data_IF_021262662774
#
_entry.id   IF_021262662774
#
_cell.length_a   1.000
_cell.length_b   1.000
_cell.length_c   1.000
_cell.angle_alpha   90.00
_cell.angle_beta   90.00
_cell.angle_gamma   90.00
#
_symmetry.space_group_name_H-M   'P 1'
#
loop_
_entity.id
_entity.type
_entity.pdbx_description
1 polymer ?
#
# COMPACT_ATOMS: atom_id res chain seq x y z
N UNK A 1 21.87 -43.75 -11.03
CA UNK A 1 21.18 -43.08 -11.85
C UNK A 1 21.62 -42.94 -12.73
N UNK A 2 20.78 -43.74 -14.03
CA UNK A 2 21.49 -43.31 -15.79
C UNK A 2 21.13 -42.06 -15.78
N UNK A 3 22.77 -41.70 -16.61
CA UNK A 3 22.43 -40.23 -17.55
C UNK A 3 21.70 -40.31 -18.65
N UNK A 4 20.87 -39.07 -18.77
CA UNK A 4 20.15 -39.13 -19.62
C UNK A 4 20.89 -38.61 -20.87
N UNK A 5 20.59 -39.60 -22.05
CA UNK A 5 21.02 -39.33 -23.26
C UNK A 5 21.18 -37.86 -23.83
N UNK A 6 22.30 -37.10 -24.33
CA UNK A 6 21.91 -35.72 -25.13
C UNK A 6 21.15 -36.44 -26.22
N UNK A 7 20.47 -35.39 -27.04
CA UNK A 7 19.54 -35.38 -28.36
C UNK A 7 20.47 -36.03 -29.23
N UNK A 8 22.00 -35.66 -29.55
CA UNK A 8 23.05 -36.48 -30.64
C UNK A 8 23.10 -37.76 -30.44
N UNK A 9 23.63 -38.12 -29.18
CA UNK A 9 23.85 -39.70 -28.23
C UNK A 9 22.46 -40.30 -28.73
N UNK A 10 21.66 -39.69 -28.67
CA UNK A 10 20.01 -40.68 -28.92
C UNK A 10 19.74 -40.69 -30.61
N UNK A 11 20.38 -40.02 -30.96
CA UNK A 11 20.06 -40.00 -32.51
C UNK A 11 20.98 -41.07 -33.26
N UNK A 12 22.69 -40.58 -32.95
CA UNK A 12 23.08 -41.54 -32.87
C UNK A 12 23.41 -43.18 -32.49
N UNK A 13 22.75 -43.34 -31.15
CA UNK A 13 22.78 -44.50 -31.05
C UNK A 13 21.84 -45.23 -31.51
N UNK A 14 20.46 -44.62 -32.28
CA UNK A 14 19.41 -45.50 -32.93
C UNK A 14 19.80 -45.65 -34.11
N UNK A 15 20.65 -44.96 -34.95
CA UNK A 15 21.38 -44.94 -36.26
C UNK A 15 21.35 -46.08 -36.25
N UNK A 16 22.86 -46.25 -34.99
CA UNK A 16 23.62 -47.43 -35.22
C UNK A 16 23.27 -48.90 -34.84
N UNK A 17 22.40 -48.47 -33.81
CA UNK A 17 21.37 -49.96 -33.50
C UNK A 17 20.83 -50.11 -34.72
N UNK A 18 20.11 -49.59 -35.51
CA UNK A 18 19.16 -49.76 -36.34
C UNK A 18 20.20 -50.51 -37.84
N UNK A 19 21.26 -49.65 -38.20
CA UNK A 19 22.00 -49.87 -39.23
C UNK A 19 22.71 -51.88 -38.73
N UNK A 20 22.91 -52.06 -37.06
CA UNK A 20 23.31 -53.04 -36.87
C UNK A 20 22.29 -54.52 -36.85
N UNK A 21 20.90 -54.03 -36.89
CA UNK A 21 19.76 -54.84 -37.13
C UNK A 21 19.39 -55.00 -37.99
N UNK A 22 20.23 -54.03 -39.32
CA UNK A 22 19.47 -54.55 -40.91
C UNK A 22 21.01 -55.34 -41.47
N UNK A 23 21.86 -54.93 -40.83
CA UNK A 23 23.04 -56.11 -41.41
C UNK A 23 23.21 -56.93 -41.01
N UNK A 24 22.88 -57.62 -39.48
CA UNK A 24 22.88 -58.72 -39.14
C UNK A 24 21.33 -59.76 -39.77
N UNK A 25 20.48 -58.76 -39.56
CA UNK A 25 19.15 -58.98 -40.37
C UNK A 25 19.73 -59.75 -41.85
N UNK A 26 20.44 -58.93 -43.01
CA UNK A 26 20.58 -58.92 -44.38
C UNK A 26 21.83 -60.36 -43.89
N UNK A 27 22.52 -60.33 -43.35
CA UNK A 27 23.57 -61.23 -43.37
C UNK A 27 22.68 -62.62 -42.80
N UNK A 28 21.78 -63.03 -42.02
CA UNK A 28 20.92 -64.10 -41.28
C UNK A 28 20.00 -64.33 -42.61
N UNK A 29 19.49 -63.85 -43.40
CA UNK A 29 19.08 -64.03 -44.44
C UNK A 29 19.75 -64.30 -45.51
N UNK A 30 20.92 -64.18 -46.10
CA UNK A 30 21.90 -65.04 -46.73
C UNK A 30 22.47 -66.13 -46.41
N UNK A 31 22.50 -66.55 -44.78
CA UNK A 31 22.65 -67.71 -44.66
C UNK A 31 21.42 -68.67 -44.27
N UNK A 32 20.26 -68.14 -43.88
CA UNK A 32 19.37 -69.10 -44.09
C UNK A 32 18.68 -69.27 -45.14
N UNK A 33 18.44 -68.64 -46.43
CA UNK A 33 18.18 -69.02 -47.39
C UNK A 33 18.45 -69.23 -48.71
N UNK A 34 18.46 -70.84 -48.79
CA UNK A 34 19.37 -71.67 -50.00
C UNK A 34 19.70 -71.04 -50.98
N UNK A 35 20.53 -71.34 -51.63
CA UNK A 35 21.11 -70.46 -52.81
C UNK A 35 19.62 -70.51 -54.34
N UNK A 36 18.86 -71.79 -53.81
CA UNK A 36 18.15 -71.77 -55.27
C UNK A 36 17.10 -70.60 -55.20
N UNK A 37 16.91 -70.10 -54.30
CA UNK A 37 16.21 -69.00 -53.82
C UNK A 37 16.50 -67.56 -54.19
N UNK A 38 17.34 -67.44 -54.20
CA UNK A 38 18.40 -66.00 -54.02
C UNK A 38 18.72 -65.60 -55.91
N UNK A 39 17.65 -65.47 -55.81
CA UNK A 39 16.77 -64.46 -57.36
C UNK A 39 17.20 -62.76 -57.07
N UNK A 40 17.42 -62.15 -58.19
CA UNK A 40 17.56 -61.11 -58.08
C UNK A 40 16.10 -60.08 -57.46
N UNK A 41 15.05 -60.85 -57.75
CA UNK A 41 14.07 -60.36 -56.70
C UNK A 41 13.80 -60.86 -55.51
N UNK A 42 14.76 -61.55 -54.58
CA UNK A 42 15.14 -61.87 -53.19
C UNK A 42 16.03 -60.32 -53.06
N UNK A 43 16.82 -59.74 -53.28
CA UNK A 43 17.73 -58.88 -52.81
C UNK A 43 16.86 -57.50 -53.18
N UNK A 44 16.20 -57.32 -54.23
CA UNK A 44 15.50 -55.95 -54.15
C UNK A 44 14.28 -56.20 -53.07
N UNK A 45 13.71 -57.31 -52.58
CA UNK A 45 12.83 -57.29 -51.75
C UNK A 45 13.62 -57.12 -50.28
N UNK A 46 14.92 -57.77 -50.07
CA UNK A 46 15.06 -57.55 -49.13
C UNK A 46 15.75 -56.05 -48.59
N UNK A 47 16.18 -55.28 -50.04
CA UNK A 47 16.52 -53.74 -49.97
C UNK A 47 15.48 -52.97 -49.68
N UNK A 48 14.19 -52.99 -50.47
CA UNK A 48 13.09 -52.59 -50.02
C UNK A 48 12.68 -52.63 -48.84
N UNK A 49 12.22 -53.71 -47.96
CA UNK A 49 12.14 -54.14 -46.34
C UNK A 49 13.01 -53.08 -45.78
N UNK A 50 14.70 -53.02 -45.92
CA UNK A 50 15.53 -52.41 -45.47
C UNK A 50 15.04 -51.34 -45.08
N UNK A 51 14.93 -50.26 -46.32
CA UNK A 51 14.51 -48.63 -46.35
C UNK A 51 13.29 -48.90 -45.99
N UNK A 52 12.35 -49.28 -46.02
CA UNK A 52 10.89 -49.29 -44.96
C UNK A 52 11.37 -49.22 -43.47
N UNK A 53 12.16 -50.01 -42.82
CA UNK A 53 12.21 -50.37 -41.36
C UNK A 53 13.08 -48.73 -41.00
N UNK A 54 13.74 -48.41 -42.02
CA UNK A 54 14.64 -46.95 -42.07
C UNK A 54 13.94 -45.93 -42.02
N UNK A 55 12.77 -46.05 -42.51
CA UNK A 55 11.87 -44.85 -42.69
C UNK A 55 10.75 -45.00 -41.87
N UNK A 56 10.60 -46.01 -41.20
CA UNK A 56 10.03 -46.62 -39.73
C UNK A 56 10.78 -46.06 -38.78
N UNK A 57 11.72 -46.03 -38.75
CA UNK A 57 12.25 -45.96 -37.52
C UNK A 57 12.50 -44.38 -37.41
N UNK A 58 13.03 -43.23 -38.47
CA UNK A 58 13.12 -41.99 -38.53
C UNK A 58 11.38 -41.47 -38.32
N UNK A 59 10.03 -41.59 -38.85
CA UNK A 59 9.00 -41.73 -38.20
C UNK A 59 8.84 -41.85 -37.16
N UNK A 60 9.00 -42.56 -36.36
CA UNK A 60 9.19 -42.84 -34.64
C UNK A 60 9.98 -42.01 -33.73
N UNK A 61 11.04 -41.54 -34.56
CA UNK A 61 12.01 -40.73 -33.90
C UNK A 61 11.42 -39.19 -34.09
N UNK A 62 11.08 -38.87 -34.92
CA UNK A 62 10.41 -37.70 -35.14
C UNK A 62 9.33 -37.15 -34.18
N UNK A 63 8.38 -37.94 -34.64
CA UNK A 63 7.15 -38.22 -33.75
C UNK A 63 7.34 -37.78 -32.07
N UNK A 64 8.31 -38.45 -31.72
CA UNK A 64 8.68 -38.46 -30.29
C UNK A 64 9.12 -36.97 -29.79
N UNK A 65 10.17 -36.41 -31.11
CA UNK A 65 10.80 -35.25 -30.54
C UNK A 65 9.87 -34.01 -30.59
N UNK A 66 8.68 -34.45 -31.41
CA UNK A 66 7.62 -33.28 -31.92
C UNK A 66 6.70 -33.59 -30.96
N UNK A 67 6.25 -34.47 -30.31
CA UNK A 67 5.53 -34.38 -28.78
C UNK A 67 6.47 -33.75 -27.43
N UNK A 68 7.31 -33.96 -27.64
CA UNK A 68 8.09 -32.65 -26.66
C UNK A 68 8.00 -31.26 -27.06
N UNK A 69 8.34 -31.12 -28.26
CA UNK A 69 8.13 -29.92 -28.65
C UNK A 69 7.15 -29.66 -28.24
N UNK A 70 5.74 -29.90 -28.89
CA UNK A 70 5.14 -29.32 -28.37
C UNK A 70 4.30 -29.14 -26.68
N UNK A 71 4.44 -30.11 -26.32
CA UNK A 71 4.69 -29.99 -24.46
C UNK A 71 5.30 -28.80 -23.94
N UNK A 72 6.19 -27.86 -24.86
CA UNK A 72 6.97 -26.64 -23.94
C UNK A 72 5.86 -25.37 -24.98
N UNK A 73 5.27 -25.88 -26.26
CA UNK A 73 4.58 -25.20 -26.50
C UNK A 73 3.13 -24.36 -25.76
N UNK A 74 2.65 -25.45 -25.71
CA UNK A 74 1.45 -25.96 -24.74
C UNK A 74 1.49 -24.68 -23.36
N UNK A 75 3.15 -25.11 -22.78
CA UNK A 75 3.14 -24.28 -21.69
C UNK A 75 3.37 -22.37 -21.92
N UNK A 76 4.02 -22.40 -22.79
CA UNK A 76 4.45 -20.69 -23.62
C UNK A 76 2.51 -20.60 -23.65
N UNK A 77 1.84 -21.38 -24.70
CA UNK A 77 0.78 -20.63 -24.39
C UNK A 77 -0.38 -20.92 -23.34
N UNK A 78 -0.20 -21.29 -22.50
CA UNK A 78 -1.41 -21.02 -21.42
C UNK A 78 -0.92 -20.87 -19.91
N UNK A 79 -0.91 -19.37 -20.51
CA UNK A 79 -0.30 -18.21 -19.64
C UNK A 79 -1.12 -18.23 -18.80
N UNK A 80 -2.37 -18.82 -18.51
CA UNK A 80 -3.20 -18.82 -17.14
C UNK A 80 -3.28 -19.59 -15.76
N UNK A 81 -2.05 -20.52 -16.24
CA UNK A 81 -2.14 -21.84 -15.11
C UNK A 81 -0.62 -21.99 -14.93
N UNK A 82 0.13 -21.38 -14.85
CA UNK A 82 1.50 -21.32 -14.54
C UNK A 82 1.98 -22.41 -12.72
N UNK A 83 0.80 -22.26 -12.14
CA UNK A 83 0.37 -23.32 -10.72
C UNK A 83 0.29 -24.87 -11.37
N UNK A 84 -0.07 -24.91 -12.36
CA UNK A 84 -0.39 -26.38 -12.96
C UNK A 84 0.72 -26.75 -13.66
N UNK A 85 1.43 -26.24 -13.97
CA UNK A 85 2.76 -26.75 -14.81
C UNK A 85 3.65 -27.99 -14.25
N UNK A 86 3.44 -28.99 -14.87
CA UNK A 86 3.68 -30.86 -13.83
C UNK A 86 6.07 -30.54 -14.11
N UNK A 87 6.06 -29.97 -13.15
CA UNK A 87 7.89 -30.03 -12.84
C UNK A 87 8.52 -31.54 -13.10
N UNK A 88 7.05 -32.56 -13.04
CA UNK A 88 7.80 -33.78 -13.04
C UNK A 88 7.33 -34.08 -14.45
N UNK A 89 7.22 -33.40 -15.54
CA UNK A 89 7.57 -33.82 -17.17
C UNK A 89 8.62 -34.76 -17.35
N UNK A 90 8.75 -35.97 -17.45
CA UNK A 90 9.99 -36.38 -17.95
C UNK A 90 10.39 -36.29 -19.21
N UNK A 91 11.52 -35.10 -19.98
CA UNK A 91 11.96 -35.19 -20.77
C UNK A 91 12.95 -36.42 -21.09
N UNK A 92 12.92 -36.87 -22.23
CA UNK A 92 13.13 -38.34 -22.70
C UNK A 92 15.01 -37.83 -22.93
N UNK A 93 15.47 -36.28 -23.49
CA UNK A 93 16.83 -35.85 -23.31
C UNK A 93 17.15 -34.58 -22.59
N UNK A 94 18.55 -34.63 -22.36
CA UNK A 94 18.88 -33.62 -21.52
C UNK A 94 18.61 -32.41 -21.53
N UNK A 95 18.66 -31.95 -22.88
CA UNK A 95 18.54 -31.01 -23.58
C UNK A 95 17.25 -30.09 -22.97
N UNK A 96 16.24 -30.88 -23.41
CA UNK A 96 14.68 -30.72 -23.34
C UNK A 96 14.63 -30.78 -21.59
N UNK A 97 15.42 -30.92 -21.18
CA UNK A 97 14.84 -31.24 -19.42
C UNK A 97 15.65 -29.89 -19.47
N UNK A 98 16.73 -29.37 -19.20
CA UNK A 98 17.71 -27.98 -19.30
C UNK A 98 16.49 -26.60 -19.21
N UNK A 99 15.92 -27.10 -20.71
CA UNK A 99 15.05 -26.13 -21.38
C UNK A 99 14.19 -25.75 -20.76
N UNK A 100 13.34 -27.05 -20.42
CA UNK A 100 11.99 -26.91 -19.40
C UNK A 100 11.95 -26.09 -17.59
N UNK A 101 13.47 -26.60 -17.29
CA UNK A 101 13.97 -25.96 -16.23
C UNK A 101 14.16 -24.16 -16.33
N UNK A 102 14.89 -23.93 -17.29
CA UNK A 102 14.86 -22.64 -17.47
C UNK A 102 13.89 -21.74 -18.05
N UNK A 103 12.74 -22.66 -18.52
CA UNK A 103 11.72 -21.56 -19.17
C UNK A 103 10.65 -21.67 -17.46
N UNK A 104 10.28 -22.69 -16.94
CA UNK A 104 9.66 -22.84 -15.71
C UNK A 104 10.41 -21.75 -14.75
N UNK A 105 11.55 -21.37 -14.49
CA UNK A 105 12.38 -20.47 -13.63
C UNK A 105 11.91 -19.48 -14.05
N UNK A 106 12.13 -19.03 -15.43
CA UNK A 106 11.27 -17.59 -16.23
C UNK A 106 10.31 -16.97 -15.85
N UNK A 107 9.60 -18.24 -15.96
CA UNK A 107 8.12 -18.14 -15.97
C UNK A 107 7.53 -18.11 -14.75
N UNK A 108 8.02 -18.10 -13.48
CA UNK A 108 7.97 -18.12 -12.13
C UNK A 108 8.37 -16.76 -11.82
N UNK A 109 9.68 -16.16 -12.48
CA UNK A 109 10.20 -14.74 -12.39
C UNK A 109 9.48 -13.54 -12.86
N UNK A 110 8.70 -13.70 -13.73
CA UNK A 110 8.06 -13.03 -14.50
C UNK A 110 6.26 -12.84 -13.84
N UNK A 111 6.02 -14.13 -13.14
CA UNK A 111 4.43 -14.43 -12.26
C UNK A 111 4.77 -13.53 -10.94
N UNK A 112 6.11 -13.22 -10.65
CA UNK A 112 6.56 -12.63 -8.94
C UNK A 112 6.53 -11.06 -9.13
N UNK A 113 7.11 -10.76 -10.28
CA UNK A 113 7.28 -9.19 -11.04
C UNK A 113 5.70 -8.57 -11.37
N UNK A 114 5.00 -9.55 -12.13
CA UNK A 114 3.36 -9.18 -12.15
C UNK A 114 2.73 -9.01 -11.07
N UNK A 115 3.24 -9.59 -9.87
CA UNK A 115 2.40 -9.70 -8.47
C UNK A 115 2.66 -8.26 -7.92
N UNK A 116 4.15 -8.35 -7.52
CA UNK A 116 4.56 -7.02 -7.26
C UNK A 116 4.32 -5.52 -7.67
N UNK A 117 4.35 -5.98 -9.26
CA UNK A 117 4.02 -4.53 -9.85
C UNK A 117 2.71 -4.27 -9.63
N UNK A 118 1.51 -5.09 -9.84
CA UNK A 118 0.00 -5.55 -9.00
C UNK A 118 0.01 -4.38 -8.39
N UNK A 119 0.82 -5.12 -7.01
CA UNK A 119 0.87 -4.52 -5.68
C UNK A 119 0.87 -3.05 -5.42
N UNK A 120 2.15 -2.55 -6.27
CA UNK A 120 2.37 -1.51 -6.35
C UNK A 120 1.74 -0.34 -6.76
N UNK A 121 1.20 -0.54 -7.98
CA UNK A 121 0.31 0.15 -9.22
C UNK A 121 -1.24 0.15 -7.98
N UNK A 122 -1.36 -0.96 -7.19
CA UNK A 122 -2.47 -0.72 -6.22
C UNK A 122 -2.43 0.19 -4.98
N UNK A 123 -1.11 0.40 -4.43
CA UNK A 123 -0.86 1.25 -3.49
C UNK A 123 -0.44 2.29 -3.93
N UNK A 124 -0.24 2.98 -5.34
CA UNK A 124 -0.49 4.11 -6.45
C UNK A 124 -1.44 4.81 -6.49
N UNK A 125 -2.54 3.84 -6.87
CA UNK A 125 -3.97 3.95 -6.78
C UNK A 125 -4.83 4.54 -5.62
N UNK A 126 -4.40 4.12 -4.36
CA UNK A 126 -4.89 3.79 -3.25
C UNK A 126 -3.97 5.49 -2.88
N UNK A 127 -2.78 5.91 -2.73
CA UNK A 127 -2.78 7.17 -2.55
C UNK A 127 -2.64 8.03 -3.17
N UNK A 128 -3.32 8.03 -4.41
CA UNK A 128 -3.77 9.45 -5.58
C UNK A 128 -5.37 9.43 -5.29
N UNK A 129 -5.89 7.82 -4.98
CA UNK A 129 -7.54 8.54 -4.07
C UNK A 129 -7.13 9.59 -3.03
N UNK A 130 -6.48 9.02 -1.95
CA UNK A 130 -6.38 9.30 -0.31
C UNK A 130 -5.70 11.27 -1.01
N UNK A 131 -4.92 11.30 -1.57
CA UNK A 131 -4.63 12.57 -2.17
C UNK A 131 -5.97 13.51 -2.70
N UNK A 132 -6.64 13.11 -3.45
CA UNK A 132 -7.72 13.64 -4.16
C UNK A 132 -8.59 13.93 -3.34
N UNK A 133 -9.27 12.77 -2.37
CA UNK A 133 -10.36 13.09 -1.34
C UNK A 133 -9.65 14.36 -0.54
N UNK A 134 -8.37 14.16 -0.16
CA UNK A 134 -7.58 15.36 0.70
C UNK A 134 -7.88 16.69 0.10
N UNK A 135 -7.48 16.93 -1.52
CA UNK A 135 -7.84 18.24 -2.47
C UNK A 135 -8.76 18.47 -1.71
N UNK A 136 -10.42 17.77 -1.77
CA UNK A 136 -11.62 18.18 -2.20
C UNK A 136 -11.83 18.37 -0.60
N UNK A 137 -11.70 17.89 0.40
CA UNK A 137 -11.72 18.04 2.41
C UNK A 137 -11.27 19.84 2.18
N UNK A 138 -10.07 20.05 1.78
CA UNK A 138 -9.38 21.10 1.82
C UNK A 138 -10.65 22.48 0.63
N UNK A 139 -10.80 21.96 -0.11
CA UNK A 139 -11.55 22.95 -1.04
C UNK A 139 -12.77 23.06 -0.69
N UNK A 140 -13.61 22.15 -0.16
CA UNK A 140 -14.74 22.43 0.81
C UNK A 140 -14.77 23.46 2.03
N UNK A 141 -13.73 23.33 2.61
CA UNK A 141 -13.72 24.00 4.19
C UNK A 141 -12.69 25.10 3.74
N UNK A 142 -12.23 26.18 2.88
CA UNK A 142 -11.63 26.86 2.40
C UNK A 142 -13.14 27.58 2.06
N UNK A 143 -14.19 26.97 0.92
CA UNK A 143 -14.97 27.94 0.38
C UNK A 143 -16.09 28.44 1.22
N UNK A 144 -15.97 27.73 2.68
CA UNK A 144 -17.18 28.09 3.50
C UNK A 144 -16.74 29.47 4.16
N UNK A 145 -15.57 30.10 4.74
CA UNK A 145 -15.22 30.76 4.97
C UNK A 145 -15.25 32.31 3.99
N UNK A 146 -14.51 31.55 2.72
CA UNK A 146 -14.53 32.58 1.46
C UNK A 146 -16.31 33.21 1.10
N UNK A 147 -16.84 32.41 1.34
CA UNK A 147 -18.74 32.49 0.84
C UNK A 147 -18.92 33.46 1.77
N UNK A 148 -18.48 33.33 3.56
CA UNK A 148 -19.02 34.20 4.31
C UNK A 148 -18.22 35.37 4.22
N UNK A 149 -16.99 35.41 3.85
CA UNK A 149 -16.91 36.94 3.80
C UNK A 149 -17.27 37.84 2.32
N UNK A 150 -17.55 36.93 1.44
CA UNK A 150 -18.03 37.33 0.23
C UNK A 150 -19.13 38.14 0.51
N UNK A 151 -20.15 37.12 0.86
CA UNK A 151 -21.53 37.57 1.49
C UNK A 151 -21.98 38.59 2.62
N UNK A 152 -21.14 39.09 3.98
CA UNK A 152 -20.62 39.84 4.63
C UNK A 152 -20.26 41.33 3.97
N UNK A 153 -19.35 41.06 2.97
CA UNK A 153 -18.84 42.06 2.45
C UNK A 153 -19.97 42.85 0.73
N UNK A 154 -20.62 41.99 0.67
CA UNK A 154 -21.68 42.67 -0.42
C UNK A 154 -22.61 43.27 0.35
N UNK A 155 -23.19 42.62 1.39
CA UNK A 155 -24.19 43.19 2.45
C UNK A 155 -23.43 44.42 2.80
N UNK A 156 -22.59 44.49 3.42
CA UNK A 156 -21.65 45.77 3.28
C UNK A 156 -21.76 47.18 2.28
N UNK A 157 -21.73 46.61 1.17
CA UNK A 157 -21.46 47.33 -0.03
C UNK A 157 -22.78 47.42 -0.44
N UNK A 158 -23.68 46.81 -0.77
CA UNK A 158 -25.26 46.99 -0.77
C UNK A 158 -26.05 47.79 -0.06
N UNK A 159 -25.88 47.91 1.15
CA UNK A 159 -26.57 48.58 2.18
C UNK A 159 -25.94 49.45 2.73
N UNK A 160 -26.11 51.01 2.42
CA UNK A 160 -25.57 51.97 2.78
C UNK A 160 -26.02 52.55 4.40
N UNK A 161 -27.34 52.01 4.62
CA UNK A 161 -28.02 52.72 5.61
C UNK A 161 -27.65 51.54 6.82
N UNK A 162 -26.85 50.57 6.36
CA UNK A 162 -26.42 49.59 7.60
C UNK A 162 -26.39 50.26 8.99
N UNK A 163 -26.99 49.96 10.30
CA UNK A 163 -26.67 50.19 11.36
C UNK A 163 -25.41 50.16 11.72
N UNK A 164 -24.67 51.04 12.36
CA UNK A 164 -23.15 50.94 12.81
C UNK A 164 -22.94 49.54 13.58
N UNK A 165 -23.84 48.92 14.12
CA UNK A 165 -23.64 47.70 15.77
C UNK A 165 -23.69 46.77 14.42
N UNK A 166 -24.24 46.90 13.59
CA UNK A 166 -24.39 45.54 12.27
C UNK A 166 -23.42 45.67 11.69
N UNK A 167 -22.43 46.72 11.40
CA UNK A 167 -21.37 47.15 10.08
C UNK A 167 -20.31 46.33 11.34
N UNK A 168 -20.25 47.25 12.37
CA UNK A 168 -19.22 45.95 12.89
C UNK A 168 -19.34 45.18 13.46
N UNK A 169 -20.54 44.28 13.68
CA UNK A 169 -20.52 43.11 13.63
C UNK A 169 -20.25 42.22 12.22
N UNK A 170 -20.63 42.93 11.09
CA UNK A 170 -20.09 42.22 10.33
C UNK A 170 -18.66 42.25 10.00
N UNK A 171 -18.02 43.47 9.58
CA UNK A 171 -16.78 43.35 9.94
C UNK A 171 -15.93 42.29 10.67
N UNK A 172 -16.33 42.46 12.24
CA UNK A 172 -15.98 41.20 12.82
C UNK A 172 -16.08 39.62 12.31
N UNK A 173 -16.74 39.81 11.53
CA UNK A 173 -17.13 38.36 11.20
C UNK A 173 -16.20 37.74 9.65
N UNK A 174 -16.18 38.84 8.94
CA UNK A 174 -15.11 39.10 8.02
C UNK A 174 -14.03 38.95 8.44
N UNK A 175 -13.21 39.35 9.62
CA UNK A 175 -12.16 39.36 10.15
C UNK A 175 -11.58 37.76 10.40
N UNK A 176 -12.84 37.26 11.44
CA UNK A 176 -12.70 35.78 12.16
C UNK A 176 -12.61 34.80 11.11
N UNK A 177 -13.03 34.97 10.12
CA UNK A 177 -13.20 34.07 8.58
C UNK A 177 -12.09 34.30 8.20
N UNK A 178 -11.31 35.37 7.94
CA UNK A 178 -10.17 35.74 7.51
C UNK A 178 -8.76 35.06 8.47
N UNK A 179 -9.55 34.71 9.91
CA UNK A 179 -7.88 34.25 10.57
C UNK A 179 -8.29 32.62 10.29
N UNK A 180 -9.33 32.00 10.06
CA UNK A 180 -9.68 30.93 10.03
C UNK A 180 -9.26 30.54 8.51
N UNK A 181 -9.12 30.89 7.46
CA UNK A 181 -8.12 31.01 6.54
C UNK A 181 -7.08 30.76 6.88
N UNK A 182 -6.18 31.24 7.31
CA UNK A 182 -4.68 31.66 7.90
C UNK A 182 -4.64 30.32 8.65
N UNK A 183 -5.67 29.86 9.75
CA UNK A 183 -4.93 28.47 10.62
C UNK A 183 -5.66 27.75 9.85
N UNK A 184 -6.10 26.82 8.57
CA UNK A 184 -6.86 26.41 7.84
C UNK A 184 -5.15 25.90 6.70
N UNK A 185 -4.61 27.07 6.38
CA UNK A 185 -3.58 27.19 5.64
C UNK A 185 -1.90 27.02 6.38
N UNK A 186 -1.99 27.33 7.42
CA UNK A 186 -0.70 26.52 8.53
C UNK A 186 -0.82 25.61 8.95
N UNK A 187 -2.36 24.88 8.87
CA UNK A 187 -2.26 23.34 9.32
C UNK A 187 -1.83 22.71 7.97
N UNK A 188 -2.18 22.66 6.98
CA UNK A 188 -2.20 22.48 5.60
C UNK A 188 -0.22 22.49 5.40
N UNK A 189 0.26 23.71 5.88
CA UNK A 189 1.54 23.85 5.60
C UNK A 189 2.47 22.89 6.23
N UNK A 190 2.20 22.68 7.74
CA UNK A 190 2.32 22.09 8.48
C UNK A 190 2.71 20.64 8.07
N UNK A 191 1.81 20.15 7.70
CA UNK A 191 1.23 18.61 7.26
C UNK A 191 2.17 18.29 6.01
N UNK A 192 2.14 19.29 5.29
CA UNK A 192 2.89 18.89 3.94
C UNK A 192 4.21 18.77 4.02
N UNK A 193 5.03 19.65 5.15
CA UNK A 193 6.02 19.43 6.03
C UNK A 193 6.07 17.80 6.72
N UNK A 194 5.39 17.54 6.92
CA UNK A 194 5.54 15.91 7.37
C UNK A 194 5.31 14.87 6.62
N UNK A 195 4.44 15.23 5.60
CA UNK A 195 4.29 13.87 4.42
C UNK A 195 6.03 14.23 3.17
N UNK A 196 6.32 15.20 3.24
CA UNK A 196 7.98 15.73 2.57
C UNK A 196 9.17 14.88 3.27
N UNK A 197 8.79 14.44 4.58
CA UNK A 197 9.61 14.86 5.39
C UNK A 197 10.85 15.19 5.75
N UNK A 198 10.22 16.85 5.52
CA UNK A 198 11.28 17.94 6.08
C UNK A 198 10.94 18.15 7.29
N UNK A 199 10.07 17.77 7.95
CA UNK A 199 10.15 18.58 9.33
C UNK A 199 11.47 17.68 10.05
N UNK A 200 12.53 18.58 10.69
CA UNK A 200 13.04 18.56 11.63
C UNK A 200 13.00 18.83 12.91
N UNK A 201 13.15 18.35 13.54
CA UNK A 201 12.92 18.31 15.36
C UNK A 201 14.19 19.40 15.98
N UNK A 202 13.13 20.52 16.47
CA UNK A 202 14.51 21.20 17.50
C UNK A 202 14.10 21.15 18.71
N UNK A 203 15.04 20.03 19.32
CA UNK A 203 15.22 19.61 20.66
C UNK A 203 15.37 21.16 21.59
N UNK A 204 14.58 21.06 22.75
CA UNK A 204 14.84 22.22 23.63
C UNK A 204 14.38 21.61 24.64
N UNK A 205 15.08 22.28 25.92
CA UNK A 205 14.46 21.75 27.62
C UNK A 205 13.55 22.90 27.90
N UNK A 206 12.50 22.29 28.08
CA UNK A 206 11.50 23.53 28.72
C UNK A 206 10.79 22.85 29.80
N UNK A 207 10.07 24.04 30.92
CA UNK A 207 8.83 23.11 31.52
C UNK A 207 7.44 23.23 30.77
N UNK A 208 7.13 21.67 30.85
CA UNK A 208 5.60 21.66 30.46
C UNK A 208 4.24 22.56 31.01
N UNK A 209 4.36 22.94 31.97
CA UNK A 209 3.65 23.52 33.16
C UNK A 209 3.47 25.03 32.74
N UNK A 210 4.19 25.79 32.60
CA UNK A 210 3.91 26.85 31.91
C UNK A 210 3.12 27.02 30.52
N UNK A 211 3.87 26.04 29.60
CA UNK A 211 3.01 25.79 28.27
C UNK A 211 1.97 25.44 28.28
N UNK A 212 1.35 24.64 29.18
CA UNK A 212 0.20 23.59 29.08
C UNK A 212 -1.16 25.47 29.55
N UNK A 213 -0.22 25.92 30.31
CA UNK A 213 -0.89 27.41 31.50
C UNK A 213 -1.66 28.39 30.15
N UNK A 214 -0.24 28.84 28.94
CA UNK A 214 -0.69 29.88 28.62
C UNK A 214 -1.23 29.07 27.07
N UNK A 215 -1.21 27.69 26.79
CA UNK A 215 -2.37 27.35 25.59
C UNK A 215 -3.79 27.34 26.88
N UNK A 216 -4.17 27.24 27.51
CA UNK A 216 -5.43 27.02 28.60
C UNK A 216 -5.88 28.41 28.82
N UNK A 217 -4.90 29.39 29.16
CA UNK A 217 -5.30 30.30 28.97
C UNK A 217 -5.52 31.27 27.30
N UNK A 218 -5.30 31.31 26.32
CA UNK A 218 -5.45 31.61 25.11
C UNK A 218 -6.68 31.05 25.03
N UNK A 219 -7.04 29.78 24.99
CA UNK A 219 -8.35 28.80 24.82
C UNK A 219 -9.03 29.41 25.41
N UNK A 220 -9.35 29.59 26.55
CA UNK A 220 -10.62 30.34 27.47
C UNK A 220 -10.62 31.91 26.80
N UNK A 221 -10.25 32.30 26.34
CA UNK A 221 -10.55 33.73 25.39
C UNK A 221 -11.06 33.51 24.77
N UNK A 222 -10.88 32.49 23.46
CA UNK A 222 -11.84 32.17 22.34
C UNK A 222 -12.95 31.73 22.74
N UNK A 223 -12.91 30.48 24.00
CA UNK A 223 -14.23 29.44 23.73
C UNK A 223 -14.85 30.37 25.05
N UNK A 224 -15.34 31.23 25.48
CA UNK A 224 -15.94 31.75 26.56
C UNK A 224 -16.82 31.04 27.38
N UNK A 225 -16.87 30.99 28.46
CA UNK A 225 -17.78 29.76 29.28
C UNK A 225 -17.57 28.25 29.47
N UNK A 226 -15.89 28.25 29.13
CA UNK A 226 -15.66 27.09 28.94
C UNK A 226 -14.32 26.89 29.73
N UNK A 227 -14.45 25.99 31.13
CA UNK A 227 -13.15 25.83 32.10
C UNK A 227 -12.70 24.55 31.67
N UNK A 228 -10.88 24.93 31.77
CA UNK A 228 -9.71 24.59 31.66
C UNK A 228 -9.09 24.21 33.23
N UNK A 229 -8.51 23.18 33.24
CA UNK A 229 -8.04 22.56 34.60
C UNK A 229 -6.70 21.98 34.27
N UNK A 230 -5.59 22.78 34.65
CA UNK A 230 -4.04 22.21 34.60
C UNK A 230 -3.59 21.77 36.05
N UNK A 231 -3.31 20.47 35.77
CA UNK A 231 -2.99 20.04 37.18
C UNK A 231 -1.57 18.82 37.09
N UNK A 232 -0.97 19.26 38.47
CA UNK A 232 0.28 18.50 37.95
C UNK A 232 1.48 18.82 38.35
N UNK A 233 2.47 18.83 38.59
CA UNK A 233 4.02 19.38 38.99
C UNK A 233 4.89 20.18 37.81
N UNK A 234 5.69 20.77 37.90
CA UNK A 234 7.03 21.32 36.66
C UNK A 234 7.52 20.21 36.25
N UNK A 235 7.40 19.82 35.02
CA UNK A 235 7.93 18.79 34.30
C UNK A 235 8.86 19.48 32.91
N UNK A 236 10.57 19.11 33.39
CA UNK A 236 11.15 19.54 32.43
C UNK A 236 11.07 18.15 31.56
N UNK A 237 11.12 18.76 29.85
CA UNK A 237 11.09 17.87 28.78
C UNK A 237 12.12 18.30 27.89
N UNK A 238 12.73 17.01 27.01
CA UNK A 238 13.54 17.48 25.82
C UNK A 238 12.59 17.11 25.12
N UNK A 239 12.00 18.38 23.92
CA UNK A 239 11.40 18.17 23.57
C UNK A 239 11.76 19.44 22.08
N UNK A 240 10.81 19.58 21.36
CA UNK A 240 10.40 20.63 20.50
C UNK A 240 8.77 21.40 20.56
N UNK A 241 9.41 22.74 21.43
CA UNK A 241 8.18 23.37 22.29
C UNK A 241 7.17 23.59 21.28
N UNK A 242 7.36 24.32 20.30
CA UNK A 242 6.19 24.99 19.10
C UNK A 242 5.82 23.40 18.48
N UNK A 243 6.16 22.14 18.21
CA UNK A 243 5.43 21.27 17.85
C UNK A 243 4.63 20.29 18.89
N UNK A 244 5.19 20.57 20.61
CA UNK A 244 4.24 20.01 22.22
C UNK A 244 3.50 20.85 22.24
N UNK A 245 3.39 22.74 22.02
CA UNK A 245 2.75 23.10 21.90
C UNK A 245 1.54 22.85 21.18
N UNK A 246 1.42 22.79 19.59
CA UNK A 246 0.54 22.30 18.38
C UNK A 246 -0.65 21.02 18.98
N UNK A 247 0.61 19.91 19.83
CA UNK A 247 0.18 18.62 20.40
C UNK A 247 -0.78 18.89 21.68
N UNK A 248 -0.58 19.31 22.14
CA UNK A 248 -1.74 19.82 23.45
C UNK A 248 -2.33 20.73 23.01
N UNK A 249 -2.68 21.77 22.54
CA UNK A 249 -3.51 22.60 21.72
C UNK A 249 -4.60 21.94 21.04
N UNK A 250 -4.16 20.99 19.84
CA UNK A 250 -5.05 20.10 19.14
C UNK A 250 -5.53 19.73 20.08
N UNK A 251 -5.06 18.49 20.82
CA UNK A 251 -6.07 17.52 22.26
C UNK A 251 -6.78 18.13 23.02
N UNK A 252 -6.86 19.48 23.43
CA UNK A 252 -7.33 20.45 24.25
C UNK A 252 -8.64 20.97 23.43
N UNK A 253 -8.39 21.56 22.56
CA UNK A 253 -9.33 21.84 21.11
C UNK A 253 -10.51 21.17 20.88
N UNK A 254 -10.18 19.79 20.72
CA UNK A 254 -10.89 18.91 20.54
C UNK A 254 -12.04 18.35 22.21
N UNK A 255 -11.19 18.33 22.95
CA UNK A 255 -11.81 18.07 24.54
C UNK A 255 -12.80 19.25 24.67
N UNK A 256 -12.58 20.76 24.08
CA UNK A 256 -13.31 21.62 24.24
C UNK A 256 -14.70 21.37 23.06
N UNK A 257 -14.66 20.88 22.33
CA UNK A 257 -15.60 20.32 21.01
C UNK A 257 -16.40 19.79 21.25
N UNK A 258 -15.71 18.61 21.79
CA UNK A 258 -16.55 17.43 21.95
C UNK A 258 -17.54 17.26 23.19
N UNK A 259 -16.91 17.79 24.66
CA UNK A 259 -17.61 18.04 25.90
C UNK A 259 -18.06 19.57 25.94
N UNK A 260 -19.22 19.43 26.74
CA UNK A 260 -19.73 20.85 27.07
C UNK A 260 -18.87 20.75 28.61
N UNK A 261 -18.60 19.75 29.34
CA UNK A 261 -18.13 19.73 31.19
C UNK A 261 -16.43 20.57 30.93
N UNK A 262 -15.94 20.45 32.05
CA UNK A 262 -14.47 20.73 32.57
C UNK A 262 -13.63 19.69 31.66
N UNK A 263 -12.88 21.03 31.09
CA UNK A 263 -11.63 20.29 30.20
C UNK A 263 -10.03 19.93 31.39
N UNK A 264 -9.27 18.99 31.73
CA UNK A 264 -8.21 18.65 32.03
C UNK A 264 -7.34 18.14 31.89
N UNK A 265 -6.35 19.13 32.03
CA UNK A 265 -4.74 18.80 31.77
C UNK A 265 -3.78 18.07 32.56
N UNK A 266 -3.18 17.07 32.69
CA UNK A 266 -2.84 16.27 33.97
C UNK A 266 -1.27 16.24 33.55
N UNK A 267 -0.44 16.92 34.06
CA UNK A 267 1.10 16.77 34.01
C UNK A 267 1.43 15.80 35.02
N UNK A 268 1.78 14.23 34.36
CA UNK A 268 2.52 13.45 35.23
C UNK A 268 3.82 13.07 35.10
N UNK A 269 4.69 12.93 36.03
CA UNK A 269 6.08 12.71 35.36
C UNK A 269 6.81 12.49 34.21
N UNK A 270 6.01 11.53 33.31
CA UNK A 270 6.51 10.95 32.08
C UNK A 270 5.08 10.75 31.27
N UNK A 271 4.22 11.34 31.68
CA UNK A 271 2.70 11.63 30.72
C UNK A 271 2.45 13.13 30.89
N UNK A 272 1.72 13.22 30.16
CA UNK A 272 0.38 14.27 29.48
C UNK A 272 -0.90 13.24 29.18
N UNK A 273 -2.12 13.68 30.47
CA UNK A 273 -3.17 13.48 29.27
C UNK A 273 -4.31 14.71 29.58
N UNK A 274 -4.92 14.62 28.28
CA UNK A 274 -5.99 15.29 28.09
C UNK A 274 -7.35 14.82 28.23
N UNK A 275 -8.10 15.07 29.79
CA UNK A 275 -9.72 14.55 29.75
C UNK A 275 -10.94 15.35 29.64
N UNK A 276 -11.53 14.49 28.90
CA UNK A 276 -12.62 15.11 28.55
C UNK A 276 -14.02 14.08 29.05
N UNK A 277 -14.95 14.81 29.49
CA UNK A 277 -16.53 13.95 30.06
C UNK A 277 -17.46 14.66 28.69
N UNK A 278 -16.87 13.77 27.60
CA UNK A 278 -17.93 14.66 26.55
C UNK A 278 -18.72 13.25 25.74
N UNK A 279 -18.89 13.63 24.74
CA UNK A 279 -19.73 11.97 23.79
C UNK A 279 -18.65 10.68 23.78
N UNK A 280 -17.54 11.07 23.87
CA UNK A 280 -16.81 9.74 23.65
C UNK A 280 -16.11 9.01 22.16
N UNK A 281 -15.82 8.27 22.31
CA UNK A 281 -15.48 7.55 20.85
C UNK A 281 -15.46 6.31 21.11
N UNK A 282 -16.76 5.65 19.95
CA UNK A 282 -16.82 4.25 19.99
C UNK A 282 -15.70 3.54 19.27
N UNK A 283 -15.41 2.23 20.20
CA UNK A 283 -14.76 1.24 19.61
C UNK A 283 -13.82 0.92 18.58
N UNK A 284 -14.70 1.08 17.86
CA UNK A 284 -14.67 1.24 15.95
C UNK A 284 -14.10 1.88 15.44
N UNK A 285 -13.87 3.51 16.46
CA UNK A 285 -13.61 4.65 15.46
C UNK A 285 -12.44 5.44 16.29
N UNK A 286 -12.11 4.50 17.46
CA UNK A 286 -10.64 5.05 18.37
C UNK A 286 -9.73 4.87 17.25
N UNK A 287 -9.52 3.74 16.59
CA UNK A 287 -8.16 3.59 15.70
C UNK A 287 -8.46 3.86 14.36
N UNK A 288 -9.73 4.44 14.33
CA UNK A 288 -9.66 5.94 12.98
C UNK A 288 -9.90 6.74 13.09
N UNK A 289 -10.13 7.86 14.34
CA UNK A 289 -10.27 9.14 14.79
C UNK A 289 -8.59 9.72 14.64
N UNK A 290 -7.63 8.83 14.74
CA UNK A 290 -5.94 9.33 14.46
C UNK A 290 -5.70 9.38 12.84
N UNK A 291 -6.81 9.01 11.41
CA UNK A 291 -6.61 9.12 10.63
C UNK A 291 -6.96 9.90 10.23
N UNK A 292 -6.21 10.87 8.78
CA UNK A 292 -6.28 12.03 8.09
C UNK A 292 -7.90 12.23 7.54
N UNK A 293 -8.22 12.93 7.70
CA UNK A 293 -9.57 13.43 7.32
C UNK A 293 -10.80 12.65 7.91
N UNK A 294 -10.31 11.99 8.85
CA UNK A 294 -11.61 11.31 9.58
C UNK A 294 -12.15 11.96 10.46
N UNK A 295 -13.65 11.82 10.25
CA UNK A 295 -14.72 12.52 10.69
C UNK A 295 -15.89 11.52 11.53
N UNK A 296 -16.18 11.10 12.45
CA UNK A 296 -17.24 10.45 13.01
C UNK A 296 -18.34 10.82 12.34
N UNK A 297 -19.15 12.45 12.81
CA UNK A 297 -20.43 12.83 12.22
C UNK A 297 -20.19 13.62 10.86
N UNK A 298 -20.81 13.45 9.59
CA UNK A 298 -20.71 14.50 8.63
C UNK A 298 -21.78 15.77 8.59
N UNK A 299 -22.41 15.77 9.84
CA UNK A 299 -23.45 16.55 9.89
C UNK A 299 -23.07 17.78 10.93
N UNK A 300 -21.89 17.49 11.69
CA UNK A 300 -21.60 18.34 12.98
C UNK A 300 -21.11 19.62 12.20
N UNK A 301 -21.91 20.25 12.54
CA UNK A 301 -21.63 22.49 11.97
C UNK A 301 -20.47 22.96 12.25
N UNK A 302 -19.69 21.87 13.10
CA UNK A 302 -17.69 22.19 13.17
C UNK A 302 -17.51 21.69 11.85
N UNK A 303 -16.73 23.17 11.38
CA UNK A 303 -15.95 22.60 9.89
C UNK A 303 -14.61 22.60 10.28
N UNK A 304 -14.26 21.32 10.94
CA UNK A 304 -12.80 21.15 10.87
C UNK A 304 -12.19 20.08 10.06
N UNK A 305 -11.26 20.16 9.73
CA UNK A 305 -10.76 19.56 8.49
C UNK A 305 -10.40 17.72 8.72
N UNK A 306 -10.15 17.29 10.01
CA UNK A 306 -10.09 16.09 10.23
C UNK A 306 -8.48 16.04 10.25
N UNK A 307 -7.46 16.77 10.57
CA UNK A 307 -6.50 17.14 10.73
C UNK A 307 -5.65 16.86 12.25
N UNK A 308 -6.33 17.46 12.76
CA UNK A 308 -5.69 17.83 14.70
C UNK A 308 -5.27 16.36 15.11
N UNK A 309 -5.94 15.61 15.09
CA UNK A 309 -5.43 14.07 15.99
C UNK A 309 -3.97 13.77 14.83
N UNK A 310 -4.11 13.70 13.52
CA UNK A 310 -3.20 13.01 12.31
C UNK A 310 -1.74 13.98 12.90
N UNK A 311 -2.46 15.11 12.94
CA UNK A 311 -1.06 16.17 13.30
C UNK A 311 -0.16 15.41 14.61
N UNK A 312 -1.19 15.71 15.66
CA UNK A 312 -0.74 14.62 17.34
C UNK A 312 -0.08 14.00 16.53
N UNK A 313 -0.78 12.72 16.22
CA UNK A 313 0.40 11.53 15.77
C UNK A 313 1.56 11.47 15.42
N UNK A 314 1.48 12.74 14.02
CA UNK A 314 2.80 12.56 13.63
C UNK A 314 3.54 13.25 13.85
N UNK A 315 3.86 14.05 15.27
CA UNK A 315 4.35 14.89 15.95
C UNK A 315 4.65 14.13 17.15
N UNK A 316 4.30 13.45 17.86
CA UNK A 316 4.33 12.05 18.63
C UNK A 316 5.53 11.16 18.24
N UNK A 317 5.17 10.60 16.89
CA UNK A 317 6.20 9.77 16.26
C UNK A 317 7.98 10.50 16.08
N UNK A 318 7.62 11.44 15.61
CA UNK A 318 9.17 12.01 15.56
C UNK A 318 9.46 12.42 16.70
N UNK A 319 9.28 12.33 18.01
CA UNK A 319 9.63 12.45 19.07
C UNK A 319 9.67 10.96 19.84
N UNK A 320 9.75 10.16 18.83
CA UNK A 320 9.58 8.47 19.39
C UNK A 320 8.65 7.99 20.29
N UNK A 321 7.49 8.60 20.26
CA UNK A 321 6.41 8.40 21.34
C UNK A 321 5.43 8.39 20.56
N UNK A 322 3.73 7.41 21.49
CA UNK A 322 2.62 7.54 20.22
C UNK A 322 1.63 8.09 21.23
N UNK A 323 0.39 8.61 21.05
CA UNK A 323 -1.08 8.36 21.33
C UNK A 323 -1.75 7.54 22.05
N UNK A 324 -1.74 7.59 23.03
CA UNK A 324 -2.70 6.29 23.48
C UNK A 324 -3.73 7.21 23.69
N UNK A 325 -5.26 6.11 23.53
CA UNK A 325 -7.09 6.75 23.30
C UNK A 325 -7.57 5.82 24.22
N UNK A 326 -7.94 6.42 25.49
CA UNK A 326 -8.81 5.17 26.30
C UNK A 326 -10.41 6.36 26.09
N UNK A 327 -11.27 6.02 25.60
CA UNK A 327 -12.63 6.69 25.43
C UNK A 327 -13.72 5.14 25.21
N UNK A 328 -14.80 6.13 26.16
CA UNK A 328 -16.06 4.98 25.94
C UNK A 328 -17.31 6.06 26.06
N UNK A 329 -18.15 5.70 24.91
CA UNK A 329 -19.52 6.80 24.27
C UNK A 329 -19.88 7.01 25.22
N UNK A 330 -20.68 8.36 25.38
CA UNK A 330 -21.19 9.17 26.49
C UNK A 330 -20.53 9.27 28.07
N UNK A 331 -19.22 8.85 27.70
CA UNK A 331 -17.96 8.97 28.89
C UNK A 331 -16.87 10.02 28.68
N UNK A 332 -17.34 10.49 27.80
CA UNK A 332 -15.59 11.09 27.19
C UNK A 332 -14.74 10.51 27.11
N UNK A 333 -13.42 10.96 27.13
CA UNK A 333 -11.71 10.72 26.49
C UNK A 333 -11.13 10.85 27.11
N UNK A 334 -9.95 10.46 27.08
CA UNK A 334 -8.71 10.53 27.77
C UNK A 334 -7.67 10.05 26.34
N UNK A 335 -6.84 11.10 26.42
CA UNK A 335 -6.47 11.08 25.45
C UNK A 335 -4.58 11.33 26.30
N UNK A 336 -3.72 10.66 25.92
CA UNK A 336 -2.50 10.53 27.08
C UNK A 336 -1.15 10.43 25.86
N UNK A 337 0.01 11.11 26.51
CA UNK A 337 1.27 10.22 25.34
C UNK A 337 2.73 10.57 26.56
N UNK A 338 3.79 9.86 26.42
CA UNK A 338 4.71 10.02 27.12
C UNK A 338 5.82 11.45 26.67
N UNK A 339 6.68 11.80 27.49
CA UNK A 339 7.10 12.89 27.08
C UNK A 339 8.50 12.86 27.49
#
# INVERSE_FOLDING_TARGET
MYKRPTLSEYVLARLITLVIFITTLFVLMLFLVPEAYKSISFYITLFILSQMLLLMSVYYGTKRISRELKLVEDYLSNNSEISSIDSSARFFTKEFEEINAKLIQTLRKIKKREREKRKYTAKIKLKNRQRSDMLSAIAHEFRNPIAAIMGYSQTLTEDEEIPTRLRVKFLGKIYKNGEKIEELLSRLLLWNRFESGEQKLQLSKFDLKPLALDISQNLKDKYKNREIVVEGNASVVKADKALMEIVIKNLVENALKYSDEVVKIELLAEEIRVIDLGVGISKENIEKVTKKFFRTDEHSWDNSMGLGLAIVKQVLKLHNTTLKIESEEDRGSVFSFKV
#
